data_IF_120445885268
#
_entry.id   IF_120445885268
#
_cell.length_a   1.000
_cell.length_b   1.000
_cell.length_c   1.000
_cell.angle_alpha   90.00
_cell.angle_beta   90.00
_cell.angle_gamma   90.00
#
_symmetry.space_group_name_H-M   'P 1'
#
loop_
_entity.id
_entity.type
_entity.pdbx_description
1 polymer ?
#
# COMPACT_ATOMS: atom_id res chain seq x y z
N UNK A 1 15.41 -23.19 -15.14
CA UNK A 1 15.18 -21.20 -15.57
C UNK A 1 16.23 -20.77 -14.28
N UNK A 2 16.93 -19.89 -15.02
CA UNK A 2 18.24 -18.99 -13.89
C UNK A 2 17.62 -18.39 -12.78
N UNK A 3 17.44 -18.82 -11.61
CA UNK A 3 17.18 -17.31 -10.31
C UNK A 3 17.84 -15.79 -11.12
N UNK A 4 18.64 -16.07 -11.53
CA UNK A 4 19.17 -14.52 -12.37
C UNK A 4 18.45 -13.79 -12.86
N UNK A 5 17.33 -14.70 -13.43
CA UNK A 5 16.19 -13.93 -14.05
C UNK A 5 14.93 -13.57 -13.34
N UNK A 6 14.58 -14.08 -12.38
CA UNK A 6 13.66 -13.53 -11.63
C UNK A 6 14.12 -12.71 -10.52
N UNK A 7 15.07 -12.56 -10.05
CA UNK A 7 15.84 -11.28 -9.07
C UNK A 7 16.23 -10.48 -10.04
N UNK A 8 15.99 -9.73 -11.63
CA UNK A 8 15.82 -9.21 -12.34
C UNK A 8 14.57 -8.43 -12.38
N UNK A 9 13.57 -9.17 -12.26
CA UNK A 9 12.16 -8.54 -12.27
C UNK A 9 11.37 -7.51 -11.42
N UNK A 10 11.02 -5.62 -11.16
CA UNK A 10 11.17 -5.48 -10.15
C UNK A 10 9.95 -5.92 -9.29
N UNK A 11 8.90 -6.58 -10.14
CA UNK A 11 7.88 -7.10 -9.52
C UNK A 11 7.69 -8.36 -9.11
N UNK A 12 8.68 -9.04 -8.85
CA UNK A 12 8.92 -10.41 -8.32
C UNK A 12 10.01 -10.28 -6.93
N UNK A 13 9.60 -9.41 -6.50
CA UNK A 13 10.51 -8.88 -5.24
C UNK A 13 10.06 -10.09 -3.91
N UNK A 14 10.94 -10.21 -2.85
CA UNK A 14 10.90 -11.58 -1.89
C UNK A 14 11.64 -11.17 -0.40
N UNK A 15 11.98 -10.11 -0.78
CA UNK A 15 12.77 -9.54 1.20
C UNK A 15 11.63 -9.60 2.33
N UNK A 16 10.63 -9.45 1.69
CA UNK A 16 9.80 -9.66 2.84
C UNK A 16 9.28 -11.04 2.95
N UNK A 17 9.43 -11.68 4.41
CA UNK A 17 8.93 -12.54 4.35
C UNK A 17 7.34 -12.31 5.26
N UNK A 18 6.70 -13.22 3.54
CA UNK A 18 4.88 -12.48 4.00
C UNK A 18 3.97 -13.36 5.35
N UNK A 19 4.73 -13.60 6.33
CA UNK A 19 4.57 -14.50 7.04
C UNK A 19 2.81 -15.24 7.60
N UNK A 20 2.04 -16.00 6.26
CA UNK A 20 1.76 -16.52 5.81
C UNK A 20 0.55 -17.31 7.49
N UNK A 21 1.55 -17.97 7.83
CA UNK A 21 0.74 -18.66 9.16
C UNK A 21 -0.11 -17.56 10.04
N UNK A 22 0.40 -16.46 10.61
CA UNK A 22 -0.11 -15.51 11.54
C UNK A 22 -1.00 -14.73 11.12
N UNK A 23 -1.76 -15.08 9.67
CA UNK A 23 -2.77 -13.84 9.10
C UNK A 23 -4.39 -14.29 10.18
N UNK A 24 -3.98 -16.14 10.21
CA UNK A 24 -5.39 -16.05 11.17
C UNK A 24 -5.62 -16.06 12.44
N UNK A 25 -4.67 -15.08 12.56
CA UNK A 25 -4.46 -15.16 14.45
C UNK A 25 -5.52 -13.84 14.61
N UNK A 26 -6.32 -14.27 15.44
CA UNK A 26 -7.67 -13.19 16.12
C UNK A 26 -6.22 -11.83 16.93
N UNK A 27 -7.14 -10.28 16.32
CA UNK A 27 -6.44 -9.41 16.88
C UNK A 27 -5.03 -8.79 16.62
N UNK A 28 -5.04 -10.03 15.50
CA UNK A 28 -3.23 -9.51 14.48
C UNK A 28 -3.36 -7.97 14.14
N UNK A 29 -3.77 -7.32 13.33
CA UNK A 29 -3.61 -6.45 12.91
C UNK A 29 -4.03 -5.22 14.43
N UNK A 30 -4.57 -5.30 15.52
CA UNK A 30 -4.49 -4.62 16.44
C UNK A 30 -3.61 -4.73 17.07
N UNK A 31 -2.76 -5.85 16.86
CA UNK A 31 -0.94 -6.05 17.99
C UNK A 31 -0.16 -5.17 17.13
N UNK A 32 -0.41 -5.39 15.50
CA UNK A 32 0.52 -4.71 14.95
C UNK A 32 0.47 -3.14 14.73
N UNK A 33 -1.06 -2.62 15.06
CA UNK A 33 -0.90 -1.03 15.51
C UNK A 33 -0.63 -0.70 16.67
N UNK A 34 -0.55 -1.26 17.45
CA UNK A 34 0.16 -1.16 18.83
C UNK A 34 1.48 -1.23 18.77
N UNK A 35 2.39 -1.97 17.87
CA UNK A 35 3.67 -2.04 18.15
C UNK A 35 4.35 -0.85 17.16
N UNK A 36 4.94 0.27 18.17
CA UNK A 36 5.99 1.11 17.39
C UNK A 36 6.79 1.06 15.96
N UNK A 37 7.40 -0.23 16.33
CA UNK A 37 7.86 -1.10 14.79
C UNK A 37 7.44 -0.94 13.81
N UNK A 38 5.88 -1.26 13.82
CA UNK A 38 5.46 -1.01 12.48
C UNK A 38 4.99 -0.27 11.60
N UNK A 39 5.67 -0.67 10.65
CA UNK A 39 5.75 0.28 9.53
C UNK A 39 4.66 0.27 8.55
N UNK A 40 3.72 1.72 7.51
CA UNK A 40 2.50 1.57 7.26
C UNK A 40 2.70 2.22 5.16
N UNK A 41 2.46 1.33 4.39
CA UNK A 41 2.32 2.09 3.42
C UNK A 41 0.63 2.57 3.18
N UNK A 42 1.01 3.75 2.95
CA UNK A 42 -0.58 4.62 1.99
C UNK A 42 -1.16 3.98 0.97
N UNK A 43 -2.08 3.24 0.48
CA UNK A 43 -2.45 3.00 -0.96
C UNK A 43 -3.77 4.18 -0.97
N UNK A 44 -3.69 4.50 -2.07
CA UNK A 44 -5.37 5.38 -2.52
C UNK A 44 -5.96 4.88 -4.15
N UNK A 45 -6.62 4.22 -4.66
CA UNK A 45 -6.86 4.08 -5.89
C UNK A 45 -5.73 3.47 -6.84
N UNK A 46 -5.13 2.74 -6.06
CA UNK A 46 -4.23 2.01 -6.72
C UNK A 46 -2.95 2.58 -6.95
N UNK A 47 -3.01 3.73 -6.51
CA UNK A 47 -1.69 4.23 -6.33
C UNK A 47 -1.13 4.33 -4.63
N UNK A 48 0.51 4.31 -4.90
CA UNK A 48 1.39 4.23 -3.13
C UNK A 48 2.04 5.66 -2.94
N UNK A 49 1.87 6.04 -2.07
CA UNK A 49 2.23 7.55 -0.99
C UNK A 49 4.12 7.35 -1.91
N UNK A 50 4.08 8.05 -1.85
CA UNK A 50 5.73 8.46 -2.14
C UNK A 50 6.13 10.04 -0.97
N UNK A 51 7.46 10.03 -0.55
CA UNK A 51 7.63 11.74 -0.10
C UNK A 51 7.21 12.76 -1.02
N UNK A 52 6.82 13.98 -1.05
CA UNK A 52 6.59 14.92 -1.46
C UNK A 52 7.79 14.94 -2.16
N UNK A 53 7.23 15.56 -3.78
CA UNK A 53 8.67 15.64 -4.73
C UNK A 53 9.42 14.75 -5.02
N UNK A 54 9.30 13.46 -5.02
CA UNK A 54 9.59 12.21 -5.63
C UNK A 54 8.76 11.36 -6.04
N UNK A 55 7.65 12.16 -6.98
CA UNK A 55 7.45 11.55 -8.03
C UNK A 55 7.41 11.66 -9.13
N UNK A 56 8.39 13.15 -9.29
CA UNK A 56 9.06 13.20 -10.61
C UNK A 56 10.41 12.80 -10.70
N UNK A 57 10.97 12.06 -9.79
CA UNK A 57 11.82 11.17 -9.89
C UNK A 57 11.69 9.34 -10.86
N UNK A 58 10.71 9.82 -10.01
CA UNK A 58 9.60 7.87 -10.58
C UNK A 58 9.33 8.44 -12.18
N UNK A 59 8.47 9.75 -12.65
CA UNK A 59 8.57 9.42 -14.32
C UNK A 59 9.05 10.00 -14.82
N UNK A 60 10.65 10.72 -14.73
CA UNK A 60 11.79 10.78 -15.44
C UNK A 60 12.45 9.21 -15.51
N UNK A 61 12.54 8.58 -14.57
CA UNK A 61 12.89 6.82 -15.10
C UNK A 61 11.94 6.34 -16.12
N UNK A 62 10.40 6.66 -16.23
CA UNK A 62 9.73 6.09 -17.20
C UNK A 62 10.29 6.86 -18.88
N UNK A 63 10.57 8.04 -18.76
CA UNK A 63 11.15 8.45 -19.96
C UNK A 63 11.97 7.68 -20.56
N UNK A 64 12.93 8.04 -19.76
CA UNK A 64 14.53 6.94 -20.43
C UNK A 64 13.83 5.50 -20.59
N UNK A 65 13.04 4.80 -20.44
CA UNK A 65 12.47 3.54 -21.26
C UNK A 65 12.02 3.26 -22.43
N UNK A 66 10.97 4.53 -22.52
CA UNK A 66 10.35 4.89 -23.94
C UNK A 66 11.16 5.15 -24.86
N UNK A 67 12.27 5.59 -25.15
CA UNK A 67 13.09 5.39 -25.92
C UNK A 67 13.93 4.50 -26.50
N UNK A 68 13.47 3.94 -27.86
CA UNK A 68 14.12 3.27 -28.40
C UNK A 68 15.50 3.16 -28.93
N UNK A 69 15.70 4.24 -28.85
CA UNK A 69 17.52 4.60 -28.52
C UNK A 69 18.28 5.18 -27.74
N UNK A 70 17.62 4.96 -26.43
CA UNK A 70 19.05 4.81 -24.80
C UNK A 70 19.01 3.46 -25.08
N UNK A 71 20.21 3.17 -24.69
CA UNK A 71 21.21 2.01 -24.26
C UNK A 71 19.89 1.48 -23.38
N UNK A 72 19.01 0.09 -23.49
CA UNK A 72 18.64 -0.49 -22.41
C UNK A 72 19.04 -0.59 -21.30
N UNK A 73 19.26 -0.54 -19.92
CA UNK A 73 19.90 -0.31 -19.19
C UNK A 73 19.71 -2.14 -18.67
N UNK A 74 21.55 -2.49 -18.99
CA UNK A 74 20.95 -3.95 -18.51
C UNK A 74 20.26 -3.88 -17.43
N UNK A 75 19.63 -4.71 -17.29
CA UNK A 75 18.39 -4.77 -16.14
C UNK A 75 18.75 -4.34 -14.92
N UNK A 76 19.19 -3.33 -14.64
CA UNK A 76 19.56 -2.68 -13.73
C UNK A 76 18.85 -3.05 -12.35
N UNK A 77 19.73 -3.77 -11.71
CA UNK A 77 19.02 -4.14 -10.22
C UNK A 77 18.47 -2.27 -9.48
N UNK A 78 16.82 -2.65 -8.88
CA UNK A 78 16.31 -1.00 -8.83
C UNK A 78 17.05 -0.05 -8.18
N UNK A 79 16.93 0.91 -8.81
CA UNK A 79 17.94 1.91 -8.18
C UNK A 79 17.90 2.57 -6.89
N UNK A 80 16.47 2.57 -6.20
CA UNK A 80 16.40 2.86 -4.85
C UNK A 80 15.99 4.16 -4.11
N UNK A 81 16.23 5.11 -5.59
CA UNK A 81 16.14 6.49 -5.41
C UNK A 81 14.94 6.94 -5.29
N UNK A 82 14.36 6.12 -5.23
CA UNK A 82 12.27 6.63 -4.68
C UNK A 82 12.14 5.59 -4.22
N UNK A 83 11.62 6.05 -2.65
CA UNK A 83 11.24 5.34 -1.35
C UNK A 83 9.76 5.31 -1.58
N UNK A 84 9.08 4.26 -0.51
CA UNK A 84 8.11 4.41 -0.13
C UNK A 84 7.65 5.58 1.02
N UNK A 85 6.85 6.11 1.45
CA UNK A 85 6.25 7.21 2.13
C UNK A 85 5.76 5.95 3.50
N UNK A 86 6.66 5.34 4.51
CA UNK A 86 6.38 4.61 5.29
C UNK A 86 5.93 5.77 6.72
N UNK A 87 4.93 5.50 7.17
CA UNK A 87 4.50 5.91 8.48
C UNK A 87 4.33 4.75 9.02
N UNK A 88 4.44 5.48 10.34
CA UNK A 88 4.62 4.66 11.73
C UNK A 88 2.89 4.38 12.02
N UNK A 89 2.83 3.09 12.92
CA UNK A 89 1.75 2.66 13.91
C UNK A 89 0.79 3.50 14.16
N UNK A 90 1.36 4.35 15.11
CA UNK A 90 0.73 5.50 16.04
C UNK A 90 -0.30 6.52 15.09
N UNK A 91 0.63 6.89 13.56
CA UNK A 91 0.18 7.77 13.11
C UNK A 91 -1.13 7.46 12.32
N UNK A 92 -1.40 5.91 12.14
CA UNK A 92 -2.36 5.85 11.40
C UNK A 92 -3.28 5.08 11.71
N UNK A 93 -3.31 4.63 13.06
CA UNK A 93 -4.33 3.93 14.49
C UNK A 93 -5.82 4.56 14.15
N UNK A 94 -5.98 5.78 14.28
CA UNK A 94 -7.09 6.41 14.12
C UNK A 94 -7.61 6.41 12.83
N UNK A 95 -6.88 6.11 11.71
CA UNK A 95 -7.56 6.23 10.36
C UNK A 95 -7.76 4.75 10.20
N UNK A 96 -7.36 3.61 10.59
CA UNK A 96 -7.27 2.20 9.97
C UNK A 96 -8.72 1.94 11.04
N UNK A 97 -9.49 2.53 11.63
CA UNK A 97 -10.63 2.36 12.54
C UNK A 97 -11.71 2.81 11.54
N UNK A 98 -11.66 4.16 10.93
CA UNK A 98 -12.69 4.70 9.66
C UNK A 98 -13.52 3.66 9.01
N UNK A 99 -15.09 4.10 8.78
CA UNK A 99 -15.70 3.21 7.44
C UNK A 99 -14.98 3.82 6.61
N UNK A 100 -14.65 2.55 5.40
CA UNK A 100 -13.70 2.80 4.39
C UNK A 100 -12.34 2.54 4.15
N UNK A 101 -11.64 2.41 5.02
CA UNK A 101 -10.77 1.90 5.63
C UNK A 101 -10.67 0.51 5.62
N UNK A 102 -9.36 0.03 4.71
CA UNK A 102 -8.95 -1.43 4.71
C UNK A 102 -7.66 -1.30 5.26
N UNK A 103 -7.14 -1.93 6.35
CA UNK A 103 -5.85 -2.57 6.79
C UNK A 103 -5.31 -3.87 6.38
N UNK A 104 -4.11 -4.01 5.74
CA UNK A 104 -3.34 -5.28 5.32
C UNK A 104 -2.38 -5.46 5.73
N UNK A 105 -1.82 -7.08 6.50
CA UNK A 105 -0.70 -7.18 6.84
C UNK A 105 -0.09 -7.39 5.14
N UNK A 106 1.15 -6.96 5.39
CA UNK A 106 1.93 -7.18 3.80
C UNK A 106 3.34 -8.31 4.40
N UNK A 107 3.34 -7.95 5.85
CA UNK A 107 4.42 -9.16 6.51
C UNK A 107 5.36 -8.33 7.16
N UNK A 108 6.96 -9.31 7.05
CA UNK A 108 7.76 -8.77 8.42
C UNK A 108 9.21 -8.71 7.52
N UNK A 109 9.99 -7.71 7.83
CA UNK A 109 11.16 -8.01 7.20
C UNK A 109 12.18 -8.45 8.64
N UNK A 110 12.90 -9.80 8.40
CA UNK A 110 13.69 -10.46 9.02
C UNK A 110 15.05 -10.06 9.18
N UNK A 111 15.47 -8.96 7.91
CA UNK A 111 16.99 -9.04 8.05
C UNK A 111 16.91 -7.35 9.48
N UNK A 112 16.27 -7.11 9.73
CA UNK A 112 16.24 -6.14 10.75
C UNK A 112 16.17 -6.90 11.98
N UNK A 113 16.97 -6.02 13.03
CA UNK A 113 16.74 -6.77 14.54
C UNK A 113 16.47 -5.66 15.23
N UNK A 114 15.81 -5.22 15.89
CA UNK A 114 14.30 -6.61 15.90
C UNK A 114 13.51 -6.02 14.30
N UNK A 115 13.18 -7.59 14.26
CA UNK A 115 12.29 -7.64 12.81
C UNK A 115 11.06 -6.20 12.54
N UNK A 116 10.89 -5.97 11.70
CA UNK A 116 9.83 -4.83 11.28
C UNK A 116 8.77 -5.37 10.59
N UNK A 117 7.88 -5.49 11.29
CA UNK A 117 6.13 -5.84 10.89
C UNK A 117 5.95 -4.52 9.42
N UNK A 118 5.45 -4.76 8.49
CA UNK A 118 4.75 -3.55 7.10
C UNK A 118 3.13 -4.00 7.15
N UNK A 119 2.55 -3.16 7.29
CA UNK A 119 0.90 -2.99 6.92
C UNK A 119 1.30 -2.24 5.60
N UNK A 120 -0.33 -1.85 4.85
CA UNK A 120 -0.94 -1.39 4.07
C UNK A 120 -2.54 -0.27 4.52
N UNK A 121 -2.67 0.72 4.45
CA UNK A 121 -3.67 1.20 4.62
C UNK A 121 -3.94 1.95 3.54
N UNK A 122 -5.59 1.30 2.99
CA UNK A 122 -6.12 1.89 1.67
C UNK A 122 -6.92 2.55 2.24
N UNK A 123 -7.00 3.64 1.78
CA UNK A 123 -8.10 5.09 2.40
C UNK A 123 -8.64 5.40 0.75
N UNK A 124 -8.32 4.51 -0.35
CA UNK A 124 -9.77 4.64 -1.39
C UNK A 124 -10.99 4.61 -1.06
N UNK A 125 -11.71 4.72 -0.05
CA UNK A 125 -12.82 4.54 0.54
C UNK A 125 -13.23 5.41 1.70
N UNK A 126 -12.24 5.83 2.44
CA UNK A 126 -12.19 6.79 3.40
C UNK A 126 -13.26 7.74 2.72
N UNK A 127 -14.29 8.60 3.51
CA UNK A 127 -15.11 9.62 3.26
C UNK A 127 -14.56 10.93 2.67
N UNK A 128 -13.27 10.96 3.10
CA UNK A 128 -12.55 12.37 2.77
C UNK A 128 -11.29 12.03 1.76
N UNK A 129 -11.31 11.02 0.99
CA UNK A 129 -10.05 10.43 0.23
C UNK A 129 -10.42 11.07 -1.07
N UNK A 130 -11.51 11.69 -1.46
CA UNK A 130 -12.44 12.34 -2.72
C UNK A 130 -12.20 13.88 -2.43
N UNK A 131 -12.01 14.56 -1.64
CA UNK A 131 -12.37 15.71 -1.29
C UNK A 131 -11.07 16.50 -2.21
N UNK A 132 -11.45 17.50 -2.95
CA UNK A 132 -10.81 18.65 -3.61
C UNK A 132 -10.05 19.27 -2.82
N UNK A 133 -8.80 19.23 -2.50
CA UNK A 133 -7.95 20.67 -2.13
C UNK A 133 -8.59 21.23 -2.28
N UNK A 134 -9.81 22.06 -2.32
CA UNK A 134 -10.18 23.53 -2.91
C UNK A 134 -8.97 24.55 -1.67
N UNK A 135 -8.21 25.05 -2.45
CA UNK A 135 -6.97 26.27 -1.82
C UNK A 135 -8.33 27.41 -1.48
N UNK A 136 -8.50 27.77 -0.25
CA UNK A 136 -9.52 28.46 0.20
C UNK A 136 -11.14 28.66 0.28
N UNK A 137 -11.63 28.08 1.31
CA UNK A 137 -12.69 28.39 2.13
C UNK A 137 -12.16 28.37 3.12
N UNK A 138 -12.27 29.86 3.90
CA UNK A 138 -12.62 29.84 5.10
C UNK A 138 -14.01 29.99 5.37
N UNK A 139 -13.74 28.93 6.40
CA UNK A 139 -15.23 28.22 7.22
C UNK A 139 -14.97 28.58 8.46
N UNK A 140 -15.24 29.35 9.21
CA UNK A 140 -15.38 29.10 10.29
C UNK A 140 -16.68 28.03 10.77
N UNK A 141 -16.39 26.68 10.72
CA UNK A 141 -17.05 25.84 11.18
C UNK A 141 -16.17 24.87 12.32
N UNK A 142 -16.04 24.91 13.96
CA UNK A 142 -15.17 24.09 14.71
C UNK A 142 -14.38 23.55 13.84
N UNK A 143 -13.27 23.23 14.84
CA UNK A 143 -11.92 22.74 14.06
C UNK A 143 -12.29 20.78 14.32
N UNK A 144 -12.87 20.46 12.97
CA UNK A 144 -12.84 18.87 12.94
C UNK A 144 -11.47 18.70 12.86
N UNK A 145 -10.75 18.09 13.04
CA UNK A 145 -9.60 17.96 13.13
C UNK A 145 -9.20 17.23 11.89
N UNK A 146 -7.83 17.63 11.38
CA UNK A 146 -7.48 16.97 9.60
C UNK A 146 -7.81 15.88 9.35
N UNK A 147 -8.01 14.97 8.55
CA UNK A 147 -7.80 13.29 8.48
C UNK A 147 -6.39 13.35 8.26
N UNK A 148 -6.43 11.74 8.24
CA UNK A 148 -5.11 11.12 8.04
C UNK A 148 -5.17 11.04 6.40
N UNK A 149 -6.26 10.46 5.55
CA UNK A 149 -6.64 10.62 4.57
C UNK A 149 -6.28 12.39 3.51
N UNK A 150 -7.23 13.24 4.47
CA UNK A 150 -7.10 14.83 3.68
C UNK A 150 -5.23 15.07 4.11
N UNK A 151 -4.71 14.54 4.98
CA UNK A 151 -3.50 15.15 4.82
C UNK A 151 -1.97 14.27 4.27
N UNK A 152 -2.39 13.19 4.14
CA UNK A 152 -2.20 12.58 3.01
C UNK A 152 -1.87 12.58 1.65
N UNK A 153 -3.03 13.35 1.21
CA UNK A 153 -3.16 14.26 -0.40
C UNK A 153 -2.52 15.00 -0.53
N UNK A 154 -2.54 16.18 0.74
CA UNK A 154 -1.97 17.11 0.96
C UNK A 154 -0.06 17.09 0.90
N UNK A 155 0.58 16.06 1.89
CA UNK A 155 2.15 15.91 2.59
C UNK A 155 2.48 14.97 1.27
N UNK A 156 1.90 14.21 0.73
CA UNK A 156 2.76 13.45 -0.52
C UNK A 156 2.56 13.39 -1.83
N UNK A 157 3.24 12.61 -2.66
CA UNK A 157 3.25 12.21 -3.93
C UNK A 157 2.49 10.97 -3.96
N UNK A 158 1.75 10.86 -4.61
CA UNK A 158 0.91 9.43 -5.42
C UNK A 158 1.28 9.02 -6.86
N UNK A 159 2.25 7.48 -7.04
CA UNK A 159 2.27 7.06 -8.14
C UNK A 159 1.91 6.12 -8.12
N UNK A 160 2.09 5.50 -9.47
CA UNK A 160 1.57 4.01 -9.91
C UNK A 160 2.77 3.07 -9.55
N UNK A 161 1.74 2.24 -9.33
CA UNK A 161 3.15 0.87 -9.16
C UNK A 161 4.44 0.78 -10.43
N UNK A 162 3.78 0.74 -11.71
CA UNK A 162 4.67 0.43 -12.92
C UNK A 162 5.78 2.26 -13.25
N UNK A 163 5.43 2.81 -12.10
CA UNK A 163 6.31 4.47 -12.07
C UNK A 163 7.41 3.90 -10.86
N UNK A 164 6.75 3.54 -9.73
CA UNK A 164 7.62 3.40 -8.65
C UNK A 164 8.71 2.11 -8.72
N UNK A 165 8.46 0.67 -9.23
CA UNK A 165 9.01 -0.34 -9.10
C UNK A 165 10.49 -0.19 -9.61
N UNK A 166 11.04 0.56 -11.21
CA UNK A 166 11.96 0.84 -11.41
C UNK A 166 13.02 1.09 -10.83
N UNK A 167 12.37 2.06 -9.96
CA UNK A 167 13.43 3.26 -9.46
C UNK A 167 13.23 3.33 -7.61
N UNK A 168 12.21 2.08 -7.17
CA UNK A 168 12.63 1.67 -5.71
C UNK A 168 13.36 0.46 -5.18
N UNK A 169 13.65 0.60 -4.20
CA UNK A 169 14.20 -0.64 -3.33
C UNK A 169 13.68 -1.71 -3.72
N UNK A 170 14.38 -2.98 -3.74
CA UNK A 170 13.43 -4.51 -3.68
C UNK A 170 12.36 -4.81 -2.62
N UNK A 171 12.61 -3.85 -1.47
CA UNK A 171 11.91 -4.15 -0.42
C UNK A 171 10.28 -2.96 -0.75
N UNK A 172 11.12 -2.11 -1.08
CA UNK A 172 9.93 -1.46 -1.45
C UNK A 172 8.72 -1.86 -2.73
N UNK A 173 9.42 -2.12 -3.60
CA UNK A 173 9.12 -2.97 -4.67
C UNK A 173 7.82 -3.79 -4.03
N UNK A 174 8.56 -4.54 -3.47
CA UNK A 174 7.54 -5.88 -3.18
C UNK A 174 6.57 -5.38 -2.53
N UNK A 175 6.69 -4.51 -1.35
CA UNK A 175 5.65 -4.13 -0.28
C UNK A 175 4.86 -3.07 -0.82
N UNK A 176 4.45 -2.21 -2.25
CA UNK A 176 4.27 -1.49 -2.99
C UNK A 176 3.37 -2.41 -3.97
N UNK A 177 3.45 -3.83 -4.25
CA UNK A 177 2.93 -4.79 -5.08
C UNK A 177 2.14 -5.70 -5.06
N UNK A 178 2.38 -6.03 -3.27
CA UNK A 178 1.75 -6.55 -2.36
C UNK A 178 0.50 -5.68 -2.32
N UNK A 179 0.94 -4.54 -1.49
CA UNK A 179 -0.24 -3.42 -1.25
C UNK A 179 -1.55 -2.79 -2.27
N UNK A 180 -0.87 -2.34 -3.44
CA UNK A 180 -1.86 -2.24 -4.49
C UNK A 180 -2.66 -4.00 -5.15
N UNK A 181 -2.03 -4.74 -5.15
CA UNK A 181 -2.79 -5.57 -5.88
C UNK A 181 -3.78 -6.44 -4.93
N UNK A 182 -3.69 -6.48 -3.54
CA UNK A 182 -4.84 -6.73 -2.70
C UNK A 182 -5.49 -5.80 -2.89
N UNK A 183 -5.29 -3.91 -2.36
CA UNK A 183 -6.25 -2.81 -2.22
C UNK A 183 -7.15 -3.33 -3.43
N UNK A 184 -6.46 -3.11 -4.84
CA UNK A 184 -7.32 -2.93 -5.95
C UNK A 184 -8.27 -4.35 -5.86
N UNK A 185 -7.64 -5.63 -5.37
CA UNK A 185 -8.65 -6.79 -5.95
C UNK A 185 -9.84 -6.59 -4.41
N UNK A 186 -10.01 -5.95 -3.31
CA UNK A 186 -10.89 -5.81 -2.69
C UNK A 186 -11.82 -4.62 -2.87
N UNK A 187 -10.88 -3.58 -4.12
CA UNK A 187 -11.91 -2.76 -4.59
C UNK A 187 -12.98 -3.33 -5.69
N UNK A 188 -12.29 -3.76 -6.28
CA UNK A 188 -13.35 -4.86 -7.67
C UNK A 188 -14.09 -5.75 -6.86
N UNK A 189 -13.60 -7.16 -6.19
CA UNK A 189 -14.29 -7.80 -5.27
C UNK A 189 -15.15 -7.41 -4.22
N UNK A 190 -16.65 -6.80 -4.43
CA UNK A 190 -17.58 -6.50 -3.20
C UNK A 190 -18.31 -7.10 -3.29
N UNK A 191 -18.74 -8.29 -3.63
CA UNK A 191 -20.19 -9.02 -3.57
C UNK A 191 -19.56 -10.76 -3.71
N UNK A 192 -20.22 -11.84 -3.37
CA UNK A 192 -19.54 -13.10 -3.03
C UNK A 192 -20.34 -13.46 -4.59
N UNK A 193 -19.20 -14.06 -5.42
CA UNK A 193 -19.39 -14.54 -6.64
C UNK A 193 -20.44 -15.65 -7.02
N UNK A 194 -20.42 -16.41 -5.74
CA UNK A 194 -21.67 -17.36 -5.71
C UNK A 194 -23.34 -16.86 -5.31
N UNK A 195 -23.05 -16.49 -4.61
CA UNK A 195 -24.50 -15.94 -4.02
C UNK A 195 -25.20 -14.17 -4.32
N UNK A 196 -24.17 -13.34 -4.35
CA UNK A 196 -24.34 -11.95 -4.27
C UNK A 196 -24.22 -11.17 -3.20
N UNK A 197 -23.49 -11.70 -2.31
CA UNK A 197 -24.19 -10.95 -0.86
C UNK A 197 -22.56 -10.30 -0.93
N UNK A 198 -22.72 -9.17 0.37
CA UNK A 198 -21.72 -8.00 0.24
C UNK A 198 -20.04 -9.56 0.89
N UNK A 199 -19.23 -8.98 0.91
CA UNK A 199 -18.00 -9.70 1.32
C UNK A 199 -17.34 -8.77 2.21
N UNK A 200 -16.38 -9.38 3.04
CA UNK A 200 -15.63 -8.81 4.46
C UNK A 200 -14.55 -9.13 4.68
N UNK A 201 -13.43 -8.54 4.65
CA UNK A 201 -11.56 -8.74 4.67
C UNK A 201 -11.80 -9.70 6.02
N UNK A 202 -10.61 -10.54 5.24
CA UNK A 202 -10.78 -11.95 6.21
C UNK A 202 -8.52 -12.40 6.29
N UNK A 203 -8.49 -12.58 6.98
CA UNK A 203 -6.96 -13.23 7.40
C UNK A 203 -6.00 -12.01 6.76
N UNK A 204 -6.20 -11.10 7.45
CA UNK A 204 -5.63 -9.89 7.97
C UNK A 204 -5.22 -9.45 6.53
N UNK A 205 -6.45 -9.21 5.80
CA UNK A 205 -6.68 -8.59 4.03
C UNK A 205 -6.63 -9.88 3.42
N UNK A 206 -5.83 -10.55 3.52
CA UNK A 206 -5.25 -11.41 2.13
C UNK A 206 -6.53 -12.75 1.80
N UNK A 207 -7.88 -12.38 2.42
CA UNK A 207 -9.17 -13.36 1.98
C UNK A 207 -10.05 -12.33 2.01
N UNK A 208 -11.34 -12.82 1.68
CA UNK A 208 -12.87 -12.55 1.80
C UNK A 208 -14.05 -13.51 2.10
N UNK A 209 -14.49 -12.78 3.73
CA UNK A 209 -15.87 -13.93 3.61
C UNK A 209 -17.02 -13.34 3.45
N UNK A 210 -17.71 -13.92 2.85
CA UNK A 210 -19.13 -14.22 2.48
C UNK A 210 -20.06 -13.33 3.60
N UNK A 211 -20.75 -12.75 3.47
CA UNK A 211 -21.90 -12.46 5.00
C UNK A 211 -23.15 -12.72 4.68
N UNK A 212 -23.49 -13.13 4.18
CA UNK A 212 -24.59 -14.47 3.01
C UNK A 212 -24.66 -15.65 4.51
N UNK A 213 -25.75 -16.43 4.33
CA UNK A 213 -26.71 -17.16 5.46
C UNK A 213 -25.80 -18.32 4.83
N UNK A 214 -24.81 -19.36 5.39
CA UNK A 214 -24.20 -20.20 5.04
C UNK A 214 -25.41 -21.37 4.21
N UNK A 215 -25.95 -20.98 3.36
CA UNK A 215 -26.85 -22.12 2.19
C UNK A 215 -25.54 -23.86 2.04
N UNK A 216 -25.55 -24.71 3.08
CA UNK A 216 -24.33 -25.45 3.34
C UNK A 216 -24.49 -26.33 1.89
#
# INVERSE_FOLDING_TARGET
MSDAFVERLPLAQTTIDYDVDRRGEEGLLDRLLADDRTRVVLVNRGLVAVPKHAAAAALTALDCADDPAAPRPDAAAPTGEVALALLGSAEVRAEASRPGCLLIYLGIDRSEEPAVPYLALDITRAPDSAAPLSAGADHEQGASAVTLAQRALRDFDWVELRSLAPCASVRDAGLATSAVAVSTWHAHQRFCPACGHPVEPALAGWAQTCTGPDDG
#
